data_IF_147283269943
#
_entry.id   IF_147283269943
#
_cell.length_a   1.000
_cell.length_b   1.000
_cell.length_c   1.000
_cell.angle_alpha   90.00
_cell.angle_beta   90.00
_cell.angle_gamma   90.00
#
_symmetry.space_group_name_H-M   'P 1'
#
loop_
_entity.id
_entity.type
_entity.pdbx_description
1 polymer ?
#
# COMPACT_ATOMS: atom_id res chain seq x y z
N UNK A 1 9.10 -23.28 3.28
CA UNK A 1 8.68 -22.45 4.21
C UNK A 1 8.70 -21.42 4.13
N UNK A 2 7.64 -20.09 4.26
CA UNK A 2 8.20 -19.10 3.44
C UNK A 2 8.17 -18.33 5.25
N UNK A 3 9.30 -17.85 5.55
CA UNK A 3 9.56 -17.11 6.85
C UNK A 3 8.98 -16.29 7.15
N UNK A 4 8.00 -16.38 8.02
CA UNK A 4 6.76 -15.14 8.99
C UNK A 4 7.69 -13.55 8.14
N UNK A 5 6.75 -13.08 7.13
CA UNK A 5 7.38 -11.56 6.32
C UNK A 5 6.06 -11.30 7.29
N UNK A 6 7.31 -9.84 8.14
CA UNK A 6 5.99 -9.11 8.87
C UNK A 6 5.07 -8.43 7.92
N UNK A 7 3.69 -8.19 8.49
CA UNK A 7 2.28 -7.89 7.65
C UNK A 7 2.74 -6.07 7.67
N UNK A 8 3.81 -5.55 7.03
CA UNK A 8 3.78 -4.51 6.19
C UNK A 8 3.48 -4.00 5.25
N UNK A 9 2.17 -3.58 4.92
CA UNK A 9 1.39 -3.45 3.67
C UNK A 9 0.84 -1.96 3.64
N UNK A 10 0.92 -1.23 2.39
CA UNK A 10 0.59 0.04 1.83
C UNK A 10 -0.68 -0.43 0.73
N UNK A 11 -1.81 0.05 0.99
CA UNK A 11 -2.49 0.06 0.03
C UNK A 11 -3.16 1.55 -0.82
N UNK A 12 -2.81 1.25 -2.29
CA UNK A 12 -2.94 2.98 -3.10
C UNK A 12 -4.60 2.89 -3.53
N UNK A 13 -4.72 3.87 -4.14
CA UNK A 13 -6.33 4.54 -4.60
C UNK A 13 -5.90 3.92 -5.90
N UNK A 14 -5.12 3.50 -6.47
CA UNK A 14 -4.91 2.78 -7.88
C UNK A 14 -3.81 1.90 -7.95
N UNK A 15 -3.91 0.84 -9.24
CA UNK A 15 -3.12 -0.03 -9.42
C UNK A 15 -1.50 0.42 -10.03
N UNK A 16 -0.85 0.70 -8.88
CA UNK A 16 0.66 1.54 -9.64
C UNK A 16 1.35 0.52 -10.23
N UNK A 17 0.99 -1.27 -10.80
CA UNK A 17 1.62 -1.81 -11.77
C UNK A 17 0.86 -0.97 -13.16
N UNK A 18 0.07 -0.54 -13.37
CA UNK A 18 -0.68 -0.69 -14.47
C UNK A 18 -1.10 1.03 -14.83
N UNK A 19 -0.21 2.13 -13.91
CA UNK A 19 -0.91 3.05 -14.18
C UNK A 19 0.31 3.99 -15.23
N UNK A 20 0.23 5.01 -16.04
CA UNK A 20 1.38 5.73 -16.40
C UNK A 20 2.39 6.36 -15.65
N UNK A 21 3.54 6.49 -15.98
CA UNK A 21 4.54 6.94 -15.17
C UNK A 21 4.14 8.04 -14.31
N UNK A 22 4.04 9.19 -15.48
CA UNK A 22 3.35 10.38 -15.20
C UNK A 22 2.29 10.64 -13.76
N UNK A 23 1.90 9.69 -13.79
CA UNK A 23 0.62 9.64 -12.84
C UNK A 23 1.21 9.07 -11.47
N UNK A 24 2.09 7.90 -11.42
CA UNK A 24 2.82 7.69 -9.76
C UNK A 24 2.88 8.10 -8.89
N UNK A 25 3.23 9.54 -9.34
CA UNK A 25 3.66 10.65 -8.21
C UNK A 25 2.49 11.04 -7.32
N UNK A 26 1.25 10.43 -8.31
CA UNK A 26 -0.21 11.39 -7.98
C UNK A 26 -0.28 10.37 -6.77
N UNK A 27 -0.84 8.92 -6.89
CA UNK A 27 -0.58 8.24 -6.38
C UNK A 27 -0.94 8.70 -4.80
N UNK A 28 -2.27 7.60 -4.05
CA UNK A 28 -2.16 8.20 -2.71
C UNK A 28 -2.43 7.00 -2.10
N UNK A 29 -1.99 6.63 -0.74
CA UNK A 29 -2.43 5.52 -0.21
C UNK A 29 -3.25 5.90 0.91
N UNK A 30 -4.36 4.85 0.73
CA UNK A 30 -5.73 4.81 1.22
C UNK A 30 -5.72 4.35 2.31
N UNK A 31 -4.59 2.88 2.61
CA UNK A 31 -5.10 2.43 4.06
C UNK A 31 -3.44 1.58 4.42
N UNK A 32 -2.76 1.92 5.38
CA UNK A 32 -1.62 1.12 5.88
C UNK A 32 -1.68 0.32 7.18
N UNK A 33 -1.47 -1.05 6.66
CA UNK A 33 -0.81 -1.63 8.10
C UNK A 33 0.49 -1.97 8.10
N UNK A 34 0.89 -2.10 9.11
CA UNK A 34 1.98 -1.96 10.32
C UNK A 34 1.77 -3.11 11.39
N UNK A 35 2.98 -3.77 11.17
CA UNK A 35 2.86 -5.40 12.04
C UNK A 35 0.98 -6.04 12.15
N UNK A 36 0.52 -5.91 10.97
CA UNK A 36 -0.80 -6.38 11.05
C UNK A 36 -1.67 -5.50 11.23
N UNK A 37 -0.82 -4.05 11.88
CA UNK A 37 -2.54 -3.49 12.41
C UNK A 37 -2.68 -2.21 11.88
N UNK A 38 -3.87 -1.39 11.45
CA UNK A 38 -4.12 -0.07 10.49
C UNK A 38 -3.57 0.81 11.38
N UNK A 39 -2.73 1.73 11.06
CA UNK A 39 -1.86 2.79 11.13
C UNK A 39 -2.39 4.65 10.19
N UNK A 40 -2.61 3.73 9.31
CA UNK A 40 -3.46 5.01 8.18
C UNK A 40 -4.84 4.36 7.13
N UNK A 41 -6.06 5.20 7.53
CA UNK A 41 -7.05 4.65 6.91
C UNK A 41 -8.04 6.04 6.34
N UNK A 42 -8.04 6.30 5.10
CA UNK A 42 -8.75 6.80 4.78
C UNK A 42 -9.94 6.29 4.12
N UNK A 43 -10.49 4.78 4.34
CA UNK A 43 -11.43 4.45 3.60
C UNK A 43 -13.23 4.87 4.41
#
# INVERSE_FOLDING_TARGET
MSREKRADIAVFDRNLLSCPNDELRTSTVVLTLVDGRITHDLL
#
